data_IF_401541817298
#
_entry.id   IF_401541817298
#
_cell.length_a   1.000
_cell.length_b   1.000
_cell.length_c   1.000
_cell.angle_alpha   90.00
_cell.angle_beta   90.00
_cell.angle_gamma   90.00
#
_symmetry.space_group_name_H-M   'P 1'
#
loop_
_entity.id
_entity.type
_entity.pdbx_description
1 polymer ?
#
# COMPACT_ATOMS: atom_id res chain seq x y z
N UNK A 1 -5.29 -21.79 -2.93
CA UNK A 1 -4.79 -21.02 -3.57
C UNK A 1 -3.75 -19.91 -3.34
N UNK A 2 -2.64 -19.56 -2.92
CA UNK A 2 -2.16 -18.51 -2.08
C UNK A 2 -2.12 -17.25 -3.67
N UNK A 3 -2.75 -16.22 -3.59
CA UNK A 3 -2.11 -15.59 -4.95
C UNK A 3 -0.83 -14.45 -4.88
N UNK A 4 -0.11 -14.92 -5.67
CA UNK A 4 1.26 -13.98 -5.77
C UNK A 4 1.27 -12.40 -5.97
N UNK A 5 1.82 -11.44 -5.83
CA UNK A 5 1.79 -10.12 -6.19
C UNK A 5 2.97 -9.98 -5.47
N UNK A 6 3.61 -8.41 -6.04
CA UNK A 6 4.63 -7.55 -5.61
C UNK A 6 4.26 -6.22 -5.85
N UNK A 7 4.96 -5.47 -4.92
CA UNK A 7 4.79 -4.16 -4.98
C UNK A 7 5.84 -3.18 -5.53
N UNK A 8 5.73 -2.60 -6.35
CA UNK A 8 6.73 -1.64 -6.71
C UNK A 8 6.50 0.27 -7.10
N UNK A 9 8.04 0.70 -6.69
CA UNK A 9 7.60 2.20 -6.76
C UNK A 9 9.20 2.64 -7.93
N UNK A 10 9.13 3.49 -8.33
CA UNK A 10 10.08 4.59 -9.07
C UNK A 10 11.18 3.91 -8.56
N UNK A 11 11.65 3.46 -7.83
CA UNK A 11 13.01 2.65 -7.57
C UNK A 11 13.47 1.54 -8.18
N UNK A 12 12.08 0.41 -8.86
CA UNK A 12 12.02 -0.74 -9.79
C UNK A 12 12.31 -0.10 -11.34
N UNK A 13 11.86 0.94 -11.53
CA UNK A 13 12.90 1.74 -12.65
C UNK A 13 11.31 1.35 -13.98
N UNK A 14 11.70 0.81 -15.02
CA UNK A 14 11.17 0.52 -16.15
C UNK A 14 10.50 -0.72 -16.43
N UNK A 15 9.33 -1.27 -15.16
CA UNK A 15 9.33 -2.51 -15.48
C UNK A 15 8.75 -3.30 -16.90
N UNK A 16 9.07 -4.25 -17.25
CA UNK A 16 8.33 -5.11 -18.13
C UNK A 16 7.40 -5.87 -17.62
N UNK A 17 6.22 -5.39 -17.57
CA UNK A 17 4.81 -5.88 -16.89
C UNK A 17 4.35 -7.37 -17.46
N UNK A 18 4.86 -7.27 -19.06
CA UNK A 18 4.22 -8.63 -19.89
C UNK A 18 5.11 -10.27 -19.05
N UNK A 19 6.45 -9.51 -18.61
CA UNK A 19 7.42 -10.39 -18.32
C UNK A 19 6.55 -10.89 -17.11
N UNK A 20 6.41 -10.05 -16.26
CA UNK A 20 6.20 -9.85 -14.73
C UNK A 20 4.69 -10.86 -14.32
N UNK A 21 3.12 -11.01 -15.79
CA UNK A 21 2.06 -11.49 -15.37
C UNK A 21 3.09 -12.95 -16.40
N UNK A 22 3.55 -13.28 -17.26
CA UNK A 22 4.32 -14.19 -17.78
C UNK A 22 4.68 -15.17 -16.84
N UNK A 23 5.63 -14.58 -15.72
CA UNK A 23 6.23 -15.30 -14.42
C UNK A 23 5.11 -15.93 -13.12
N UNK A 24 3.81 -15.49 -13.49
CA UNK A 24 3.12 -16.13 -12.73
C UNK A 24 2.83 -15.35 -11.44
N UNK A 25 2.98 -13.94 -11.81
CA UNK A 25 2.21 -12.40 -10.98
C UNK A 25 1.11 -12.32 -11.04
N UNK A 26 0.20 -12.47 -10.25
CA UNK A 26 -1.36 -12.65 -9.94
C UNK A 26 -1.88 -10.96 -9.89
N UNK A 27 -1.15 -10.00 -9.06
CA UNK A 27 -1.43 -8.69 -8.89
C UNK A 27 -0.40 -7.86 -8.35
N UNK A 28 -0.08 -6.35 -8.75
CA UNK A 28 0.71 -5.01 -8.09
C UNK A 28 0.13 -4.44 -7.25
N UNK A 29 1.03 -4.28 -6.15
CA UNK A 29 0.70 -2.71 -5.40
C UNK A 29 1.52 -1.80 -6.12
N UNK A 30 1.05 -0.47 -6.37
CA UNK A 30 2.08 0.26 -7.40
C UNK A 30 1.88 1.62 -6.61
N UNK A 31 3.18 2.41 -5.89
CA UNK A 31 3.63 3.23 -5.56
C UNK A 31 2.64 4.90 -6.32
N UNK A 32 1.32 5.20 -5.99
CA UNK A 32 0.45 6.49 -6.36
C UNK A 32 1.69 7.43 -6.32
N UNK A 33 2.08 7.69 -5.06
CA UNK A 33 2.88 9.14 -4.76
C UNK A 33 2.74 9.03 -3.15
N UNK A 34 3.72 10.40 -2.49
CA UNK A 34 3.79 10.50 -1.23
C UNK A 34 3.74 11.96 -0.87
N UNK A 35 3.62 11.72 0.64
CA UNK A 35 3.20 13.19 1.37
C UNK A 35 2.13 14.15 0.31
N UNK A 36 2.69 15.52 0.35
CA UNK A 36 1.68 16.25 -0.61
C UNK A 36 1.84 16.68 -1.35
N UNK A 37 0.88 15.79 -2.40
CA UNK A 37 0.61 15.65 -3.98
C UNK A 37 2.00 15.33 -4.68
N UNK A 38 3.00 14.69 -3.88
CA UNK A 38 3.57 14.14 -4.86
C UNK A 38 3.68 12.84 -5.73
N UNK A 39 3.29 12.69 -7.05
CA UNK A 39 3.09 12.05 -7.85
C UNK A 39 4.95 10.55 -8.15
N UNK A 40 4.44 9.69 -7.35
CA UNK A 40 5.26 8.60 -8.16
C UNK A 40 6.24 8.68 -9.68
N UNK A 41 6.99 8.58 -10.16
CA UNK A 41 7.59 9.40 -10.88
C UNK A 41 7.11 8.01 -12.23
N UNK A 42 7.14 6.67 -11.93
CA UNK A 42 6.23 5.69 -12.49
C UNK A 42 5.07 5.07 -12.79
N UNK A 43 4.33 5.78 -11.43
CA UNK A 43 3.41 5.32 -11.20
C UNK A 43 2.18 5.62 -12.91
N UNK A 44 2.12 6.13 -13.05
CA UNK A 44 1.05 7.00 -14.51
C UNK A 44 1.54 5.43 -15.26
N UNK A 45 2.77 5.34 -15.65
CA UNK A 45 3.19 4.33 -16.78
C UNK A 45 3.04 2.85 -16.31
N UNK A 46 3.36 2.50 -14.92
CA UNK A 46 2.97 1.44 -14.30
C UNK A 46 1.34 0.97 -14.57
N UNK A 47 0.49 1.63 -13.93
CA UNK A 47 -1.18 1.76 -13.91
C UNK A 47 -1.39 1.77 -15.50
N UNK A 48 -0.76 2.02 -15.89
CA UNK A 48 -1.46 2.47 -17.10
C UNK A 48 -1.19 1.02 -18.33
N UNK A 49 -0.04 -0.03 -17.70
CA UNK A 49 0.48 -0.64 -18.60
C UNK A 49 -0.23 -1.74 -17.38
N UNK A 50 -0.26 -1.83 -16.49
CA UNK A 50 -0.98 -2.94 -15.54
C UNK A 50 -2.40 -3.12 -16.33
N UNK A 51 -3.22 -2.01 -16.18
CA UNK A 51 -4.48 -2.05 -16.76
C UNK A 51 -4.57 -2.56 -18.51
N UNK A 52 -3.80 -2.20 -19.14
CA UNK A 52 -3.76 -2.36 -20.62
C UNK A 52 -3.38 -4.12 -20.92
N UNK A 53 -2.93 -4.83 -19.97
CA UNK A 53 -2.67 -6.35 -20.02
C UNK A 53 -3.38 -6.55 -18.84
N UNK A 54 -4.27 -6.47 -18.60
CA UNK A 54 -5.39 -6.77 -17.89
C UNK A 54 -4.56 -7.66 -16.06
N UNK A 55 -3.53 -6.94 -15.76
CA UNK A 55 -2.93 -7.47 -14.08
C UNK A 55 -3.98 -6.33 -13.38
N UNK A 56 -4.45 -7.20 -12.18
CA UNK A 56 -4.96 -6.43 -11.12
C UNK A 56 -4.08 -5.68 -10.04
N UNK A 57 -4.90 -4.68 -10.10
CA UNK A 57 -3.98 -3.56 -9.23
C UNK A 57 -4.31 -3.10 -8.06
N UNK A 58 -3.59 -2.62 -7.04
CA UNK A 58 -3.97 -1.80 -5.99
C UNK A 58 -3.26 -0.77 -5.71
N UNK A 59 -3.00 0.12 -5.08
CA UNK A 59 -2.13 1.23 -4.68
C UNK A 59 -1.61 1.18 -3.52
N UNK A 60 -0.50 1.99 -2.96
CA UNK A 60 -0.28 2.44 -1.61
C UNK A 60 0.26 3.96 -1.85
N UNK A 61 0.15 5.07 -0.70
CA UNK A 61 0.77 6.52 -0.78
C UNK A 61 1.38 6.30 0.65
N UNK A 62 2.68 6.76 0.18
CA UNK A 62 3.67 6.75 1.50
C UNK A 62 3.41 8.11 2.32
N UNK A 63 3.62 7.82 3.40
CA UNK A 63 3.01 9.36 4.50
C UNK A 63 4.18 10.02 4.81
N UNK A 64 3.81 11.29 4.56
CA UNK A 64 4.75 12.18 5.15
C UNK A 64 4.09 13.37 6.09
N UNK A 65 2.61 12.87 6.22
CA UNK A 65 1.51 13.66 7.35
C UNK A 65 2.04 13.73 8.69
N UNK A 66 2.24 14.80 9.11
CA UNK A 66 2.94 15.30 9.92
C UNK A 66 0.96 15.29 11.08
N UNK A 67 0.21 15.42 10.68
CA UNK A 67 -1.00 15.84 11.41
C UNK A 67 -2.06 15.24 10.61
N UNK A 68 -3.66 14.27 11.68
CA UNK A 68 -4.77 14.04 10.97
C UNK A 68 -4.39 14.67 9.94
N UNK A 69 -5.05 16.16 9.61
CA UNK A 69 -5.75 16.72 8.89
C UNK A 69 -4.76 16.64 7.06
N UNK A 70 -3.28 16.83 7.55
CA UNK A 70 -2.64 16.31 6.64
C UNK A 70 -2.73 15.13 5.81
N UNK A 71 -2.88 14.29 6.15
CA UNK A 71 -2.78 12.96 6.19
C UNK A 71 -4.32 12.87 5.41
N UNK A 72 -4.80 13.65 5.46
CA UNK A 72 -6.41 13.44 4.55
C UNK A 72 -6.17 14.60 3.50
N UNK A 73 -5.13 15.35 3.85
CA UNK A 73 -5.18 16.26 2.15
C UNK A 73 -3.66 15.03 1.34
N UNK A 74 -2.64 14.21 2.25
CA UNK A 74 -2.58 13.32 1.29
C UNK A 74 -3.76 12.26 0.50
N UNK A 75 -4.36 11.67 0.97
CA UNK A 75 -5.48 11.25 0.75
C UNK A 75 -6.54 11.64 -0.33
N UNK A 76 -6.41 13.13 -0.68
CA UNK A 76 -7.23 13.78 -1.45
C UNK A 76 -6.22 13.95 -2.36
N UNK A 77 -4.55 13.88 -2.69
CA UNK A 77 -3.26 13.85 -3.44
C UNK A 77 -3.77 12.10 -4.21
N UNK A 78 -3.64 11.17 -3.34
CA UNK A 78 -3.68 9.84 -3.66
C UNK A 78 -5.27 9.69 -4.77
N UNK A 79 -6.54 9.95 -4.46
CA UNK A 79 -7.80 10.05 -5.00
C UNK A 79 -7.30 11.08 -6.63
N UNK A 80 -6.90 11.94 -6.70
CA UNK A 80 -6.72 12.90 -7.81
C UNK A 80 -5.64 11.92 -8.67
N UNK A 81 -4.74 11.11 -8.27
CA UNK A 81 -3.42 10.23 -9.14
C UNK A 81 -4.40 8.98 -9.36
N UNK A 82 -5.17 8.45 -8.64
CA UNK A 82 -5.84 7.03 -9.04
C UNK A 82 -6.89 7.21 -9.55
N UNK A 83 -7.36 8.72 -10.39
CA UNK A 83 -8.70 8.93 -10.97
C UNK A 83 -8.40 8.28 -12.18
N UNK A 84 -9.49 7.52 -12.98
CA UNK A 84 -9.22 7.35 -14.35
C UNK A 84 -8.59 6.04 -14.49
N UNK A 85 -8.15 4.90 -13.68
CA UNK A 85 -7.37 3.79 -13.28
C UNK A 85 -8.46 2.96 -12.80
N UNK A 86 -8.43 1.59 -13.38
CA UNK A 86 -8.86 0.40 -12.60
C UNK A 86 -8.38 0.27 -11.45
N UNK A 87 -8.71 -0.15 -10.31
CA UNK A 87 -8.21 -0.86 -9.32
C UNK A 87 -9.19 -2.03 -8.85
N UNK A 88 -8.62 -3.23 -8.74
CA UNK A 88 -9.06 -4.07 -8.03
C UNK A 88 -8.59 -4.68 -6.73
N UNK A 89 -7.60 -4.18 -6.34
CA UNK A 89 -6.81 -4.03 -5.14
C UNK A 89 -7.16 -3.08 -4.50
N UNK A 90 -6.64 -2.73 -2.75
CA UNK A 90 -6.60 -1.86 -2.21
C UNK A 90 -6.11 -0.49 -2.37
N UNK A 91 -6.32 0.81 -1.59
CA UNK A 91 -5.68 1.94 -1.52
C UNK A 91 -5.28 1.34 0.20
N UNK A 92 -4.20 1.04 0.20
CA UNK A 92 -3.03 1.29 0.97
C UNK A 92 -2.38 2.48 1.49
N UNK A 93 -2.20 2.92 2.94
CA UNK A 93 -1.75 3.99 3.68
C UNK A 93 -0.34 3.66 3.83
N UNK A 94 0.92 3.61 3.71
CA UNK A 94 1.98 3.49 3.99
C UNK A 94 2.52 4.72 5.06
N UNK A 95 2.67 3.97 6.67
CA UNK A 95 3.20 4.52 7.57
C UNK A 95 4.02 3.75 8.06
N UNK A 96 4.90 4.11 8.14
CA UNK A 96 6.66 3.93 9.22
C UNK A 96 7.60 4.88 9.71
N UNK A 97 9.00 3.93 9.94
CA UNK A 97 10.16 4.41 10.62
C UNK A 97 10.21 5.79 9.94
N UNK A 98 10.40 6.20 8.52
CA UNK A 98 10.61 6.85 7.70
C UNK A 98 10.19 7.64 7.81
N UNK A 99 8.90 7.86 7.98
CA UNK A 99 7.48 8.36 8.50
C UNK A 99 7.48 9.26 9.86
N UNK A 100 8.20 8.38 10.76
CA UNK A 100 8.58 9.29 12.53
C UNK A 100 9.64 9.65 11.90
N UNK A 101 10.86 9.47 11.41
CA UNK A 101 12.16 10.01 11.35
C UNK A 101 11.70 11.73 10.70
N UNK A 102 10.95 11.50 9.28
CA UNK A 102 10.67 12.53 8.96
C UNK A 102 9.39 13.91 10.05
N UNK A 103 8.89 13.48 10.49
CA UNK A 103 8.08 13.89 12.03
C UNK A 103 9.11 14.79 12.64
N UNK A 104 10.24 13.65 13.17
CA UNK A 104 10.98 14.45 14.44
C UNK A 104 12.07 15.56 13.74
N UNK A 105 12.24 15.04 12.25
CA UNK A 105 12.91 16.03 11.39
C UNK A 105 12.26 18.00 11.73
N UNK A 106 11.18 17.83 11.60
CA UNK A 106 9.99 18.33 11.49
C UNK A 106 9.45 18.93 12.81
N UNK A 107 10.24 18.66 14.16
CA UNK A 107 9.56 18.79 15.11
C UNK A 107 8.21 18.06 15.69
N UNK A 108 7.91 17.25 15.41
CA UNK A 108 7.19 16.42 15.59
C UNK A 108 7.32 15.42 16.18
N UNK A 109 6.65 15.14 17.48
CA UNK A 109 6.65 13.68 18.52
C UNK A 109 5.68 13.06 17.58
N UNK A 110 5.91 11.52 16.76
CA UNK A 110 4.55 10.74 17.61
C UNK A 110 4.61 9.81 18.09
N UNK A 111 2.96 9.99 18.54
CA UNK A 111 2.81 9.19 19.95
C UNK A 111 1.29 8.02 19.32
N UNK A 112 1.19 7.08 19.56
CA UNK A 112 0.08 6.00 19.18
C UNK A 112 -0.76 6.18 18.79
N UNK A 113 -1.31 7.41 20.12
CA UNK A 113 -2.86 8.08 19.08
C UNK A 113 -2.68 8.79 18.08
N UNK A 114 -1.78 9.48 17.91
CA UNK A 114 -1.66 10.66 17.13
C UNK A 114 -1.18 9.67 15.48
N UNK A 115 -0.09 8.54 15.86
CA UNK A 115 -0.36 7.38 13.86
C UNK A 115 -1.71 7.08 13.57
N UNK A 116 -2.22 6.49 15.25
CA UNK A 116 -3.61 6.13 14.94
C UNK A 116 -4.60 6.80 13.93
N UNK A 117 -4.75 8.28 14.14
CA UNK A 117 -5.40 9.26 13.43
C UNK A 117 -5.08 9.43 12.44
N UNK A 118 -3.85 9.68 12.45
CA UNK A 118 -3.21 9.68 10.81
C UNK A 118 -3.33 8.16 9.77
N UNK A 119 -2.90 7.63 10.31
CA UNK A 119 -3.86 6.25 9.45
C UNK A 119 -5.21 6.36 9.41
N UNK A 120 -6.46 6.31 10.71
CA UNK A 120 -7.65 6.74 9.88
C UNK A 120 -8.18 7.79 8.93
N UNK A 121 -8.01 9.20 9.43
CA UNK A 121 -7.81 10.05 8.57
C UNK A 121 -7.66 9.55 7.10
N UNK A 122 -6.84 9.45 6.32
CA UNK A 122 -6.62 8.48 5.34
C UNK A 122 -7.52 7.19 4.98
N UNK A 123 -7.49 6.38 5.56
CA UNK A 123 -8.16 4.96 5.36
C UNK A 123 -10.06 5.43 5.30
N UNK A 124 -10.79 6.53 5.97
CA UNK A 124 -11.73 6.63 6.10
C UNK A 124 -11.98 7.97 4.84
N UNK A 125 -10.92 8.80 4.79
CA UNK A 125 -11.32 9.54 3.35
C UNK A 125 -11.37 8.53 1.99
N UNK A 126 -10.55 7.40 1.81
CA UNK A 126 -10.71 6.32 1.15
C UNK A 126 -11.97 5.46 0.90
N UNK A 127 -12.09 5.39 1.86
CA UNK A 127 -13.75 4.71 2.24
C UNK A 127 -14.83 5.53 1.44
N UNK A 128 -15.03 6.77 1.91
CA UNK A 128 -16.07 7.48 1.67
C UNK A 128 -15.49 7.86 0.26
N UNK A 129 -14.54 7.72 -0.27
CA UNK A 129 -14.42 7.93 -1.75
C UNK A 129 -14.68 6.60 -2.46
N UNK A 130 -15.33 5.44 -1.62
CA UNK A 130 -15.53 4.16 -2.75
C UNK A 130 -14.69 3.54 -2.77
N UNK A 131 -13.28 3.31 -2.56
CA UNK A 131 -12.13 2.96 -2.50
C UNK A 131 -12.41 1.89 -1.26
N UNK A 132 -11.69 0.40 -1.04
CA UNK A 132 -11.39 -0.15 -0.09
C UNK A 132 -10.07 -0.03 0.34
N UNK A 133 -10.13 0.65 1.90
CA UNK A 133 -8.81 0.81 2.54
C UNK A 133 -8.17 0.15 3.17
N UNK A 134 -6.93 0.36 3.00
CA UNK A 134 -6.02 -0.57 3.73
C UNK A 134 -4.76 0.45 4.59
N UNK A 135 -3.89 -0.58 5.52
CA UNK A 135 -2.74 0.12 5.90
C UNK A 135 -1.57 -0.83 5.91
N UNK A 136 -0.48 -0.14 5.90
CA UNK A 136 1.01 -1.46 5.91
C UNK A 136 1.57 -0.82 7.21
N UNK A 137 2.06 -2.12 7.30
CA UNK A 137 3.09 -2.01 8.75
C UNK A 137 4.00 -2.74 8.92
N UNK A 138 4.86 -3.15 9.57
CA UNK A 138 5.52 -4.11 10.23
C UNK A 138 5.30 -4.31 11.15
N UNK A 139 5.63 -5.70 12.23
CA UNK A 139 5.60 -5.82 13.09
C UNK A 139 6.19 -5.30 14.44
N UNK A 140 7.57 -4.23 14.36
CA UNK A 140 7.59 -3.60 15.53
C UNK A 140 7.35 -2.26 15.55
N UNK A 141 6.53 -1.79 14.49
CA UNK A 141 5.75 -0.63 14.14
C UNK A 141 4.32 -0.80 14.57
N UNK A 142 3.42 -1.94 14.19
CA UNK A 142 2.37 -2.10 14.92
C UNK A 142 2.06 -2.27 16.72
N UNK A 143 3.54 -2.80 17.14
CA UNK A 143 4.00 -2.59 18.17
C UNK A 143 3.87 -1.58 18.69
N UNK A 144 5.05 -1.09 18.66
CA UNK A 144 5.34 0.59 19.12
C UNK A 144 3.86 1.60 18.89
N UNK A 145 3.30 1.38 17.93
CA UNK A 145 2.14 2.33 17.71
C UNK A 145 0.66 2.42 17.89
N UNK A 146 0.70 0.58 18.84
CA UNK A 146 -0.42 -0.26 18.88
C UNK A 146 -1.63 -0.20 17.70
N UNK A 147 -1.07 -0.13 16.73
CA UNK A 147 -1.96 -0.28 15.50
C UNK A 147 -2.57 -1.38 14.85
N UNK A 148 -2.56 -2.35 15.72
CA UNK A 148 -3.21 -3.80 15.77
C UNK A 148 -4.95 -3.37 15.94
N UNK A 149 -5.28 -2.74 17.13
CA UNK A 149 -6.53 -2.10 16.81
C UNK A 149 -7.01 -1.60 15.57
N UNK A 150 -6.63 -1.17 14.77
CA UNK A 150 -6.96 -0.71 13.70
C UNK A 150 -7.34 -2.17 12.62
N UNK A 151 -7.53 -3.50 13.15
CA UNK A 151 -7.57 -4.40 11.89
C UNK A 151 -8.67 -5.20 11.97
N UNK A 152 -9.50 -4.59 13.12
CA UNK A 152 -10.80 -4.53 12.96
C UNK A 152 -11.84 -3.57 12.46
N UNK A 153 -11.23 -2.65 11.64
CA UNK A 153 -11.62 -1.49 10.89
C UNK A 153 -11.39 -1.20 9.23
N UNK A 154 -10.04 -1.65 9.39
CA UNK A 154 -9.42 -1.71 7.92
C UNK A 154 -8.11 -2.78 7.70
N UNK A 155 -8.31 -2.89 6.75
CA UNK A 155 -7.31 -4.31 6.39
C UNK A 155 -5.73 -3.83 6.67
N UNK A 156 -5.61 -4.74 7.37
CA UNK A 156 -3.47 -4.57 6.85
C UNK A 156 -2.69 -5.19 6.07
N UNK A 157 -1.67 -4.54 5.29
CA UNK A 157 -0.75 -5.42 4.44
C UNK A 157 0.60 -5.45 6.01
N UNK A 158 0.94 -6.73 5.83
CA UNK A 158 1.55 -6.44 6.57
C UNK A 158 3.36 -6.70 6.24
N UNK A 159 3.91 -6.26 6.37
CA UNK A 159 5.73 -6.66 6.49
C UNK A 159 6.71 -7.75 7.53
N UNK A 160 6.00 -8.55 6.75
CA UNK A 160 7.08 -9.68 7.52
C UNK A 160 7.86 -10.57 7.01
N UNK A 161 8.98 -10.35 6.90
CA UNK A 161 10.04 -11.19 5.94
C UNK A 161 10.58 -12.79 6.63
N UNK A 162 9.71 -13.52 6.30
CA UNK A 162 9.96 -14.99 7.02
C UNK A 162 9.13 -15.95 5.96
N UNK A 163 9.64 -16.90 6.42
CA UNK A 163 9.27 -17.98 5.19
C UNK A 163 7.52 -18.77 5.94
N UNK A 164 7.39 -18.01 6.67
CA UNK A 164 5.94 -18.19 7.27
C UNK A 164 5.80 -17.06 8.05
N UNK A 165 4.59 -16.50 7.72
CA UNK A 165 3.20 -15.89 8.29
C UNK A 165 3.01 -15.92 9.90
N UNK A 166 3.66 -14.99 10.66
CA UNK A 166 3.28 -14.97 12.32
C UNK A 166 2.00 -14.38 12.62
N UNK A 167 0.80 -13.66 11.45
CA UNK A 167 0.27 -12.77 12.56
C UNK A 167 -1.11 -13.46 10.91
N UNK A 168 -2.02 -13.91 11.34
CA UNK A 168 -3.00 -14.30 10.88
C UNK A 168 -4.10 -13.15 10.65
N UNK A 169 -3.87 -12.40 11.10
CA UNK A 169 -5.28 -11.08 10.86
C UNK A 169 -4.50 -10.13 9.98
N UNK A 170 -3.73 -10.64 8.97
CA UNK A 170 -3.56 -9.36 7.78
C UNK A 170 -4.52 -10.14 6.40
N UNK A 171 -4.79 -9.25 6.04
CA UNK A 171 -5.14 -9.45 4.34
C UNK A 171 -3.99 -9.55 3.36
N UNK A 172 -3.00 -8.60 3.33
CA UNK A 172 -1.63 -9.22 2.47
C UNK A 172 -0.49 -9.43 3.30
N UNK A 173 0.14 -9.98 2.66
CA UNK A 173 1.89 -10.21 3.41
C UNK A 173 2.52 -9.96 2.59
N UNK A 174 4.05 -9.10 2.95
CA UNK A 174 5.08 -8.54 1.73
C UNK A 174 6.07 -9.51 2.94
N UNK A 175 6.59 -10.89 1.89
CA UNK A 175 7.23 -11.73 2.67
C UNK A 175 9.10 -11.60 2.44
N UNK A 176 9.06 -10.58 1.32
CA UNK A 176 10.56 -10.60 1.21
C UNK A 176 10.53 -8.83 0.48
N UNK A 177 11.91 -8.92 0.90
CA UNK A 177 12.07 -6.90 -0.20
C UNK A 177 13.52 -7.70 -1.05
N UNK A 178 13.60 -8.73 -0.92
CA UNK A 178 14.71 -9.15 -2.01
C UNK A 178 14.37 -10.05 -3.22
N UNK A 179 13.06 -10.25 -3.91
CA UNK A 179 12.93 -10.59 -4.62
C UNK A 179 13.41 -10.57 -5.80
N UNK A 180 13.55 -11.64 -7.02
CA UNK A 180 14.01 -11.04 -8.26
C UNK A 180 13.21 -12.20 -9.06
N UNK A 181 12.69 -11.16 -10.37
CA UNK A 181 11.43 -11.90 -10.87
C UNK A 181 11.67 -11.19 -12.87
N UNK A 182 11.63 -11.87 -13.79
CA UNK A 182 11.90 -11.96 -14.97
C UNK A 182 10.52 -10.13 -15.18
N UNK A 183 11.31 -9.19 -15.70
CA UNK A 183 10.72 -7.72 -15.84
C UNK A 183 11.04 -7.19 -15.25
N UNK A 184 11.61 -7.21 -13.87
CA UNK A 184 12.37 -6.01 -12.85
C UNK A 184 14.14 -6.44 -12.99
N UNK A 185 14.32 -5.03 -12.72
CA UNK A 185 16.26 -5.30 -12.44
C UNK A 185 16.35 -4.89 -11.16
N UNK A 186 17.31 -5.70 -10.54
CA UNK A 186 16.80 -5.33 -9.26
C UNK A 186 16.15 -6.06 -7.90
N UNK A 187 16.27 -5.80 -7.01
CA UNK A 187 15.34 -6.45 -5.93
C UNK A 187 13.93 -6.24 -5.91
N UNK A 188 13.12 -6.58 -5.65
CA UNK A 188 11.54 -6.01 -5.48
C UNK A 188 11.19 -7.02 -4.18
N UNK A 189 10.21 -6.23 -3.71
CA UNK A 189 9.20 -6.63 -3.03
C UNK A 189 7.99 -7.28 -3.73
N UNK A 190 8.00 -8.29 -2.83
CA UNK A 190 6.77 -9.84 -3.16
C UNK A 190 6.26 -9.95 -1.87
N UNK A 191 4.70 -10.29 -2.47
CA UNK A 191 3.25 -10.09 -1.41
C UNK A 191 2.54 -11.57 -1.51
N UNK A 192 1.74 -11.96 -0.86
CA UNK A 192 0.91 -13.15 -0.84
C UNK A 192 -0.38 -12.32 -0.52
N UNK A 193 -1.73 -12.56 -1.14
CA UNK A 193 -2.97 -12.09 -0.34
C UNK A 193 -3.08 -12.96 0.48
N UNK A 194 -3.32 -12.99 2.39
CA UNK A 194 -3.77 -13.74 3.20
C UNK A 194 -4.93 -14.26 3.01
N UNK A 195 -6.16 -13.58 2.73
CA UNK A 195 -7.49 -13.73 3.10
C UNK A 195 -8.00 -13.08 1.34
N UNK A 196 -9.06 -13.89 0.87
CA UNK A 196 -9.71 -13.31 -0.28
C UNK A 196 -10.93 -12.81 0.38
N UNK A 197 -10.72 -11.19 0.28
CA UNK A 197 -11.75 -10.65 0.55
C UNK A 197 -13.12 -10.31 -0.03
N UNK A 198 -14.01 -11.03 -0.08
CA UNK A 198 -15.17 -11.12 -0.46
C UNK A 198 -16.14 -9.99 0.34
N UNK A 199 -15.66 -8.80 0.37
CA UNK A 199 -16.54 -7.33 0.68
C UNK A 199 -17.13 -7.08 -0.49
N UNK A 200 -18.49 -6.72 -0.32
CA UNK A 200 -19.48 -6.38 -1.46
C UNK A 200 -18.82 -5.35 -1.90
N UNK A 201 -18.87 -4.75 -3.01
CA UNK A 201 -18.08 -3.99 -3.86
C UNK A 201 -19.23 -2.33 -3.03
N UNK A 202 -18.79 -1.33 -2.72
CA UNK A 202 -19.39 -0.26 -2.14
C UNK A 202 -20.35 0.12 -3.52
N UNK A 203 -20.22 -0.23 -4.34
CA UNK A 203 -21.61 -0.74 -6.16
C UNK A 203 -22.98 -1.49 -5.39
N UNK A 204 -22.83 -2.43 -4.52
CA UNK A 204 -23.45 -3.42 -4.15
C UNK A 204 -24.69 -2.65 -3.07
N UNK A 205 -24.51 -1.63 -2.70
CA UNK A 205 -25.04 -1.19 -2.01
C UNK A 205 -26.09 -0.20 -2.19
#
# INVERSE_FOLDING_TARGET
>A
MQIKGLDVSEFQGNVDWEKVKAAGYQFAMLRAGYGFNTIDPQFKRNASECNRIGLPIGVYWFCYALTPEIARQEADGCLKAISGYRLDYPVCYDIEQASVNYAAQNGVAFTPETVGKIVQNFCDRMEKNGYFAMYYSNRNFLKTYRLLSLSSRYALWYAFYNSKLDNTDCQMWQFTSQGEIAGISGDVDLDYVCLLYTSPSPRDR
#
